data_IF_492513650675
#
_entry.id   IF_492513650675
#
_cell.length_a   1.000
_cell.length_b   1.000
_cell.length_c   1.000
_cell.angle_alpha   90.00
_cell.angle_beta   90.00
_cell.angle_gamma   90.00
#
_symmetry.space_group_name_H-M   'P 1'
#
loop_
_entity.id
_entity.type
_entity.pdbx_description
1 polymer ?
#
# COMPACT_ATOMS: atom_id res chain seq x y z
N UNK A 1 9.71 -12.00 4.85
CA UNK A 1 9.95 -11.42 3.59
C UNK A 1 10.27 -10.29 3.70
N UNK A 2 11.40 -9.30 3.15
CA UNK A 2 11.10 -8.17 2.79
C UNK A 2 11.11 -7.73 1.76
N UNK A 3 10.39 -6.21 1.28
CA UNK A 3 10.58 -5.76 -0.30
C UNK A 3 11.77 -4.46 -0.41
N UNK A 4 12.69 -4.73 -1.27
CA UNK A 4 13.68 -3.93 -1.50
C UNK A 4 13.17 -3.18 -2.69
N UNK A 5 13.53 -1.64 -2.94
CA UNK A 5 13.38 -0.98 -4.34
C UNK A 5 12.57 0.02 -3.95
N UNK A 6 11.91 0.89 -5.05
CA UNK A 6 11.10 1.57 -5.29
C UNK A 6 9.49 1.26 -4.37
N UNK A 7 9.03 -0.54 -5.17
CA UNK A 7 7.73 -0.68 -4.64
C UNK A 7 7.82 -0.68 -3.47
N UNK A 8 8.63 -0.70 -2.55
CA UNK A 8 8.55 -0.50 -0.84
C UNK A 8 8.09 1.20 -0.71
N UNK A 9 8.17 2.00 -1.49
CA UNK A 9 8.72 3.52 -1.55
C UNK A 9 7.14 4.16 -1.96
N UNK A 10 6.38 3.14 -2.34
CA UNK A 10 5.07 3.32 -2.75
C UNK A 10 3.98 3.19 -1.62
N UNK A 11 3.03 4.15 -1.34
CA UNK A 11 1.81 4.01 -0.40
C UNK A 11 1.02 3.44 -0.28
N UNK A 12 0.59 3.32 -2.10
CA UNK A 12 -0.44 1.87 -1.90
C UNK A 12 0.21 0.37 -1.96
N UNK A 13 1.47 0.54 -2.43
CA UNK A 13 2.03 -1.02 -2.49
C UNK A 13 2.43 -1.30 -1.28
N UNK A 14 2.76 0.25 -0.21
CA UNK A 14 3.15 -0.43 1.34
C UNK A 14 1.73 -1.26 1.54
N UNK A 15 0.55 -0.74 1.39
CA UNK A 15 -0.44 -1.36 2.37
C UNK A 15 -0.74 -2.42 1.79
N UNK A 16 -1.02 -2.66 0.87
CA UNK A 16 -0.69 -4.33 0.10
C UNK A 16 0.23 -5.10 0.56
N UNK A 17 1.14 -5.08 0.54
CA UNK A 17 2.13 -5.60 1.35
C UNK A 17 2.24 -6.16 2.68
N UNK A 18 1.81 -5.18 3.11
CA UNK A 18 2.06 -4.75 4.82
C UNK A 18 0.23 -6.44 4.96
N UNK A 19 -0.17 -5.87 4.13
CA UNK A 19 -1.89 -6.68 4.22
C UNK A 19 -1.56 -8.38 3.71
N UNK A 20 -0.67 -8.29 2.99
CA UNK A 20 -0.11 -10.15 2.28
C UNK A 20 0.75 -10.26 3.32
N UNK A 21 1.02 -9.96 4.94
CA UNK A 21 2.15 -9.76 6.00
C UNK A 21 3.58 -9.84 5.37
N UNK A 22 3.58 -8.67 4.61
CA UNK A 22 5.16 -8.49 4.42
C UNK A 22 5.67 -7.65 5.95
N UNK A 23 6.92 -7.74 6.95
CA UNK A 23 6.95 -7.29 8.05
C UNK A 23 7.86 -6.18 8.08
N UNK A 24 8.95 -6.40 7.14
CA UNK A 24 10.05 -4.95 6.73
C UNK A 24 9.68 -4.50 5.55
N UNK A 25 9.84 -3.19 4.97
CA UNK A 25 10.06 -2.65 3.86
C UNK A 25 10.82 -1.27 3.88
N UNK A 26 11.83 -1.90 2.65
CA UNK A 26 13.01 -1.22 2.78
C UNK A 26 13.05 0.16 1.53
N UNK A 27 13.36 1.83 1.94
CA UNK A 27 13.12 2.59 0.76
C UNK A 27 13.60 3.66 0.99
N UNK A 28 14.26 4.84 0.37
CA UNK A 28 14.97 5.80 0.08
C UNK A 28 13.99 6.09 1.28
N UNK A 29 14.94 7.19 2.75
CA UNK A 29 14.61 8.33 3.48
C UNK A 29 13.60 9.06 3.28
N UNK A 30 13.19 9.49 1.98
CA UNK A 30 12.59 10.33 1.00
C UNK A 30 11.13 9.54 1.21
N UNK A 31 11.31 8.40 1.23
CA UNK A 31 10.15 7.98 0.44
C UNK A 31 9.08 7.36 1.99
N UNK A 32 10.04 7.36 3.07
CA UNK A 32 9.59 6.99 4.80
C UNK A 32 8.50 7.91 5.52
N UNK A 33 8.28 9.10 5.09
CA UNK A 33 7.35 9.68 5.69
C UNK A 33 5.58 9.51 5.34
N UNK A 34 5.84 9.28 3.34
CA UNK A 34 4.30 8.99 2.85
C UNK A 34 4.16 7.53 3.19
N UNK A 35 5.19 6.67 2.88
CA UNK A 35 4.89 5.53 3.87
C UNK A 35 3.97 5.27 4.99
N UNK A 36 4.94 5.63 5.77
CA UNK A 36 4.48 6.08 6.97
C UNK A 36 2.80 6.23 7.69
N UNK A 37 3.33 7.99 6.72
CA UNK A 37 1.76 8.49 6.89
C UNK A 37 0.46 7.18 6.31
N UNK A 38 0.67 6.77 5.13
CA UNK A 38 -0.80 5.72 4.60
C UNK A 38 -0.66 4.71 5.82
N UNK A 39 0.37 4.07 6.45
CA UNK A 39 -0.30 3.10 7.32
C UNK A 39 -0.25 3.66 8.42
N UNK A 40 -0.06 4.66 8.85
CA UNK A 40 -0.99 5.39 10.02
C UNK A 40 -2.02 5.22 9.87
N UNK A 41 -2.91 5.36 8.66
CA UNK A 41 -4.16 5.23 8.72
C UNK A 41 -4.60 4.53 8.52
N UNK A 42 -4.34 3.14 8.26
CA UNK A 42 -4.94 1.83 8.45
C UNK A 42 -4.56 0.88 9.01
N UNK A 43 -5.67 0.21 9.94
CA UNK A 43 -5.29 -1.04 10.49
C UNK A 43 -5.01 -2.39 9.61
N UNK A 44 -3.91 -3.40 10.32
CA UNK A 44 -3.75 -4.53 9.28
C UNK A 44 -4.95 -4.94 8.88
N UNK A 45 -6.35 -5.02 9.43
CA UNK A 45 -7.36 -5.46 8.58
C UNK A 45 -7.90 -4.66 7.61
N UNK A 46 -7.97 -3.51 7.66
CA UNK A 46 -7.77 -2.74 6.46
C UNK A 46 -6.80 -2.98 5.40
N UNK A 47 -5.36 -3.34 5.94
CA UNK A 47 -4.11 -3.63 5.05
C UNK A 47 -4.79 -4.92 4.22
N UNK A 48 -5.17 -5.76 4.73
CA UNK A 48 -5.74 -7.05 4.06
C UNK A 48 -6.55 -7.03 3.20
N UNK A 49 -7.70 -6.14 3.78
CA UNK A 49 -8.91 -5.60 2.33
C UNK A 49 -8.35 -5.14 1.48
N UNK A 50 -7.33 -4.15 1.29
CA UNK A 50 -6.96 -3.38 0.37
C UNK A 50 -6.05 -4.61 -0.86
N UNK A 51 -5.37 -5.69 0.05
CA UNK A 51 -4.55 -6.73 -0.70
C UNK A 51 -5.65 -7.43 -1.54
N UNK A 52 -6.74 -8.30 -1.21
CA UNK A 52 -7.47 -8.76 -1.33
C UNK A 52 -8.25 -7.77 -2.55
N UNK A 53 -8.47 -6.71 -2.60
CA UNK A 53 -8.51 -5.72 -3.55
C UNK A 53 -7.70 -5.47 -4.70
N UNK A 54 -6.88 -5.84 -4.40
CA UNK A 54 -5.40 -5.69 -5.76
C UNK A 54 -5.12 -7.37 -6.24
N UNK A 55 -5.98 -8.14 -5.48
CA UNK A 55 -5.62 -9.55 -5.87
C UNK A 55 -7.23 -9.90 -6.31
N UNK A 56 -7.83 -9.39 -6.50
CA UNK A 56 -9.08 -9.54 -7.49
C UNK A 56 -9.32 -9.09 -8.72
N UNK A 57 -8.40 -8.09 -9.47
CA UNK A 57 -8.20 -7.52 -10.22
C UNK A 57 -7.21 -8.17 -11.18
N UNK A 58 -7.91 -7.81 -12.91
CA UNK A 58 -6.88 -8.73 -13.73
C UNK A 58 -6.00 -8.44 -14.28
N UNK A 59 -5.54 -7.05 -14.01
CA UNK A 59 -4.11 -6.35 -14.71
C UNK A 59 -3.74 -5.58 -13.24
N UNK A 60 -2.45 -4.93 -14.18
CA UNK A 60 -1.56 -3.90 -12.97
C UNK A 60 -2.50 -2.81 -12.57
N UNK A 61 -3.05 -2.23 -13.47
CA UNK A 61 -3.35 -1.26 -13.96
C UNK A 61 -5.05 -1.25 -13.01
N UNK A 62 -5.91 -2.06 -12.89
CA UNK A 62 -7.38 -2.35 -12.66
C UNK A 62 -7.07 -2.39 -10.93
N UNK A 63 -5.99 -2.98 -10.60
CA UNK A 63 -5.58 -3.57 -8.60
C UNK A 63 -5.05 -2.12 -8.47
N UNK A 64 -4.41 -1.20 -9.14
CA UNK A 64 -4.19 0.12 -8.95
C UNK A 64 -5.30 0.85 -8.68
N UNK A 65 -6.76 1.04 -9.45
CA UNK A 65 -7.44 1.95 -9.61
C UNK A 65 -8.62 1.22 -8.42
N UNK A 66 -8.53 0.28 -8.52
CA UNK A 66 -9.45 -0.33 -7.29
C UNK A 66 -8.89 -0.44 -5.90
N UNK A 67 -7.67 -0.44 -5.86
CA UNK A 67 -6.79 0.28 -4.51
C UNK A 67 -7.06 1.48 -4.49
N UNK A 68 -6.86 2.40 -5.06
CA UNK A 68 -6.85 3.87 -5.35
C UNK A 68 -8.24 4.17 -4.50
N UNK A 69 -9.65 3.65 -4.89
CA UNK A 69 -11.23 3.00 -4.76
C UNK A 69 -11.32 3.35 -3.42
N UNK A 70 -10.40 2.51 -2.44
CA UNK A 70 -11.28 1.52 -1.47
C UNK A 70 -10.06 2.00 -0.24
N UNK A 71 -8.68 2.82 -0.21
CA UNK A 71 -7.99 3.93 0.79
C UNK A 71 -8.45 5.13 0.96
N UNK A 72 -8.45 5.54 2.70
CA UNK A 72 -8.85 6.32 3.19
C UNK A 72 -8.49 7.58 2.00
N UNK A 73 -9.52 8.68 2.63
CA UNK A 73 -9.37 9.79 1.61
C UNK A 73 -8.30 10.65 1.84
N UNK A 74 -7.72 10.87 3.11
CA UNK A 74 -6.43 11.49 3.17
C UNK A 74 -5.76 11.37 2.31
N UNK A 75 -5.58 10.29 2.22
CA UNK A 75 -4.34 9.44 1.19
C UNK A 75 -4.38 9.46 -0.05
N UNK A 76 -6.02 9.51 -0.56
CA UNK A 76 -6.43 8.95 -2.22
C UNK A 76 -6.12 10.68 -2.59
N UNK A 77 -6.24 11.92 -1.58
CA UNK A 77 -6.29 13.18 -1.73
C UNK A 77 -4.35 13.35 -2.79
N UNK A 78 -3.94 12.38 -2.18
CA UNK A 78 -2.02 12.67 -2.33
C UNK A 78 -1.43 11.86 -3.69
N UNK A 79 -2.57 10.75 -4.41
CA UNK A 79 -2.13 10.10 -4.89
C UNK A 79 -2.54 9.97 -6.42
#
# INVERSE_FOLDING_TARGET
MGVCGEAGGDPLLALVLVGLGVQSLSMAPSKVPMVRFALSLHSLAECQGVAATALAARTAREAMQAVQGVVHDDLRALV
#
